data_IF_830478090976
#
_entry.id   IF_830478090976
#
_cell.length_a   1.000
_cell.length_b   1.000
_cell.length_c   1.000
_cell.angle_alpha   90.00
_cell.angle_beta   90.00
_cell.angle_gamma   90.00
#
_symmetry.space_group_name_H-M   'P 1'
#
loop_
_entity.id
_entity.type
_entity.pdbx_description
1 polymer ?
#
# COMPACT_ATOMS: atom_id res chain seq x y z
N UNK A 1 33.10 4.08 -57.97
CA UNK A 1 32.04 2.73 -57.97
C UNK A 1 31.28 2.46 -56.56
N UNK A 2 31.31 2.87 -55.97
CA UNK A 2 30.61 2.33 -54.53
C UNK A 2 30.17 1.27 -54.27
N UNK A 3 30.02 -0.14 -54.06
CA UNK A 3 29.16 -1.54 -54.12
C UNK A 3 28.53 -1.19 -52.59
N UNK A 4 26.37 -0.65 -52.92
CA UNK A 4 25.75 -0.52 -51.93
C UNK A 4 25.59 -2.39 -51.09
N UNK A 5 26.02 -2.40 -49.63
CA UNK A 5 25.75 -3.63 -48.96
C UNK A 5 24.45 -3.23 -48.29
N UNK A 6 23.05 -4.26 -49.02
CA UNK A 6 21.92 -3.91 -48.40
C UNK A 6 22.15 -4.42 -46.43
N UNK A 7 22.02 -3.47 -45.61
CA UNK A 7 21.92 -3.92 -44.34
C UNK A 7 20.78 -4.80 -44.36
N UNK A 8 20.64 -6.09 -44.34
CA UNK A 8 19.33 -6.54 -43.52
C UNK A 8 19.44 -6.53 -42.55
N UNK A 9 18.70 -5.82 -41.94
CA UNK A 9 18.94 -5.45 -40.39
C UNK A 9 17.59 -6.30 -40.13
N UNK A 10 18.02 -7.57 -39.17
CA UNK A 10 17.30 -8.72 -38.72
C UNK A 10 15.86 -7.80 -38.46
N UNK A 11 14.72 -8.56 -38.67
CA UNK A 11 13.63 -8.20 -37.60
C UNK A 11 14.04 -8.34 -36.36
N UNK A 12 13.28 -7.52 -35.75
CA UNK A 12 13.62 -7.63 -34.44
C UNK A 12 12.83 -8.23 -33.77
N UNK A 13 13.71 -9.23 -33.04
CA UNK A 13 12.44 -10.46 -32.50
C UNK A 13 11.37 -9.63 -31.82
N UNK A 14 10.28 -9.88 -31.99
CA UNK A 14 9.01 -9.19 -31.23
C UNK A 14 8.95 -10.25 -30.15
N UNK A 15 9.38 -9.48 -28.93
CA UNK A 15 9.35 -10.38 -27.48
C UNK A 15 7.93 -10.62 -27.61
N UNK A 16 7.79 -11.89 -27.75
CA UNK A 16 6.10 -12.58 -26.92
C UNK A 16 6.11 -11.66 -25.99
N UNK A 17 4.70 -11.08 -25.72
CA UNK A 17 4.53 -10.67 -24.58
C UNK A 17 4.70 -10.99 -23.33
N UNK A 18 5.41 -11.39 -22.32
CA UNK A 18 5.53 -11.80 -21.26
C UNK A 18 3.63 -12.20 -21.07
N UNK A 19 3.03 -13.28 -20.59
CA UNK A 19 1.87 -13.60 -20.18
C UNK A 19 2.29 -13.46 -18.54
N UNK A 20 1.97 -12.33 -17.55
CA UNK A 20 2.44 -11.96 -16.40
C UNK A 20 0.88 -12.98 -15.55
N UNK A 21 0.27 -12.29 -15.71
CA UNK A 21 -1.33 -12.82 -15.03
C UNK A 21 -2.91 -13.74 -15.33
N UNK A 22 -1.92 -14.26 -16.46
CA UNK A 22 -2.76 -15.49 -16.68
C UNK A 22 -3.50 -16.21 -15.98
N UNK A 23 -2.57 -17.38 -14.90
CA UNK A 23 -3.08 -17.80 -13.45
C UNK A 23 -4.30 -17.02 -13.00
N UNK A 24 -3.93 -15.64 -12.25
CA UNK A 24 -4.72 -14.95 -11.81
C UNK A 24 -5.72 -14.60 -12.43
N UNK A 25 -5.34 -14.36 -13.56
CA UNK A 25 -6.91 -13.96 -14.06
C UNK A 25 -8.10 -15.11 -14.20
N UNK A 26 -7.54 -15.93 -14.77
CA UNK A 26 -8.57 -17.72 -14.73
C UNK A 26 -8.83 -17.82 -13.29
N UNK A 27 -8.01 -17.54 -12.22
CA UNK A 27 -8.58 -18.13 -10.68
C UNK A 27 -9.88 -17.17 -10.49
N UNK A 28 -9.08 -15.36 -10.85
CA UNK A 28 -10.42 -14.70 -10.70
C UNK A 28 -11.61 -14.49 -11.30
N UNK A 29 -11.86 -15.12 -12.92
CA UNK A 29 -12.66 -15.86 -13.65
C UNK A 29 -13.72 -16.50 -13.29
N UNK A 30 -12.85 -17.92 -12.86
CA UNK A 30 -13.75 -19.09 -11.78
C UNK A 30 -14.13 -18.29 -10.11
N UNK A 31 -13.88 -17.35 -9.33
CA UNK A 31 -14.13 -16.98 -8.86
C UNK A 31 -15.36 -16.11 -8.72
N UNK A 32 -15.61 -15.60 -10.23
CA UNK A 32 -16.87 -14.73 -10.82
C UNK A 32 -17.61 -15.29 -11.14
N UNK A 33 -17.45 -16.89 -11.13
CA UNK A 33 -18.58 -17.56 -11.73
C UNK A 33 -18.46 -18.11 -12.90
N UNK A 34 -16.91 -18.06 -13.87
CA UNK A 34 -16.93 -18.68 -15.26
C UNK A 34 -16.31 -20.26 -14.88
N UNK A 35 -16.70 -20.93 -15.83
CA UNK A 35 -16.00 -22.54 -15.87
C UNK A 35 -15.14 -22.28 -15.55
N UNK A 36 -14.68 -23.57 -14.88
CA UNK A 36 -13.48 -23.97 -14.48
C UNK A 36 -12.37 -24.32 -15.70
N UNK A 37 -12.36 -23.54 -16.90
CA UNK A 37 -11.77 -23.64 -17.78
C UNK A 37 -12.40 -22.40 -18.87
N UNK A 38 -11.64 -21.30 -18.51
CA UNK A 38 -11.87 -20.28 -19.09
C UNK A 38 -10.94 -20.24 -20.58
N UNK A 39 -11.47 -19.51 -21.62
CA UNK A 39 -11.41 -19.56 -22.98
C UNK A 39 -10.16 -18.38 -23.20
N UNK A 40 -8.84 -19.04 -23.95
CA UNK A 40 -7.92 -18.44 -24.14
C UNK A 40 -7.88 -17.30 -24.33
N UNK A 41 -8.81 -16.75 -25.85
CA UNK A 41 -9.34 -15.61 -26.07
C UNK A 41 -9.58 -14.00 -25.51
N UNK A 42 -10.56 -14.74 -24.09
CA UNK A 42 -11.01 -13.37 -23.25
C UNK A 42 -10.00 -13.42 -21.87
N UNK A 43 -9.02 -14.68 -21.71
CA UNK A 43 -7.83 -14.51 -20.58
C UNK A 43 -7.18 -13.49 -21.28
N UNK A 44 -6.44 -13.94 -22.21
CA UNK A 44 -5.21 -12.74 -23.40
C UNK A 44 -6.07 -11.65 -23.45
N UNK A 45 -7.41 -11.06 -23.82
CA UNK A 45 -7.90 -10.37 -23.59
C UNK A 45 -7.93 -9.35 -22.81
N UNK A 46 -8.37 -9.99 -21.87
CA UNK A 46 -8.31 -9.29 -20.35
C UNK A 46 -7.08 -9.05 -19.48
N UNK A 47 -6.30 -9.35 -20.26
CA UNK A 47 -4.38 -9.32 -19.73
C UNK A 47 -4.07 -8.25 -20.48
N UNK A 48 -4.38 -8.15 -21.78
CA UNK A 48 -4.08 -6.58 -22.19
C UNK A 48 -5.19 -6.02 -21.79
N UNK A 49 -6.09 -5.38 -21.61
CA UNK A 49 -6.92 -4.28 -20.73
C UNK A 49 -6.35 -4.05 -19.39
N UNK A 50 -6.24 -5.09 -18.67
CA UNK A 50 -5.17 -4.88 -17.23
C UNK A 50 -4.02 -4.23 -17.18
N UNK A 51 -3.36 -4.71 -18.56
CA UNK A 51 -1.80 -3.83 -18.41
C UNK A 51 -2.32 -2.61 -18.89
N UNK A 52 -3.32 -1.98 -19.70
CA UNK A 52 -3.65 -0.94 -20.29
C UNK A 52 -3.94 -0.04 -19.16
N UNK A 53 -4.90 -0.92 -17.97
CA UNK A 53 -5.48 0.13 -16.84
C UNK A 53 -3.98 0.28 -16.10
N UNK A 54 -3.27 -0.73 -15.95
CA UNK A 54 -2.03 -0.37 -15.03
C UNK A 54 -1.12 0.72 -15.40
N UNK A 55 -1.00 0.61 -16.35
CA UNK A 55 -0.10 1.12 -17.52
C UNK A 55 -0.37 3.12 -17.21
N UNK A 56 -1.91 3.11 -17.19
CA UNK A 56 -2.83 4.56 -17.68
C UNK A 56 -2.68 4.76 -16.11
N UNK A 57 -2.94 4.31 -14.87
CA UNK A 57 -2.89 4.34 -13.29
C UNK A 57 -1.80 4.94 -12.94
N UNK A 58 -0.53 3.80 -13.48
CA UNK A 58 0.95 4.88 -12.87
C UNK A 58 1.54 6.05 -13.38
N UNK A 59 0.89 5.76 -14.97
CA UNK A 59 0.95 7.31 -15.21
C UNK A 59 0.15 8.59 -15.15
N UNK A 60 -0.82 8.58 -14.08
CA UNK A 60 -1.58 9.52 -13.54
C UNK A 60 -1.08 9.59 -12.23
N UNK A 61 -0.22 8.73 -11.22
CA UNK A 61 0.52 8.98 -10.04
C UNK A 61 1.44 9.57 -10.36
N UNK A 62 2.36 9.12 -10.94
CA UNK A 62 3.42 9.91 -11.93
C UNK A 62 3.26 11.61 -11.67
N UNK A 63 2.05 11.65 -12.31
CA UNK A 63 2.13 13.06 -12.57
C UNK A 63 1.64 14.11 -11.39
N UNK A 64 1.25 12.89 -10.50
CA UNK A 64 1.19 13.29 -8.99
C UNK A 64 2.56 13.76 -8.07
N UNK A 65 3.22 12.51 -8.16
CA UNK A 65 4.71 12.68 -7.82
C UNK A 65 5.27 13.51 -8.42
N UNK A 66 5.74 13.86 -9.93
CA UNK A 66 6.17 15.02 -10.14
C UNK A 66 5.81 16.65 -9.79
N UNK A 67 4.41 16.40 -9.78
CA UNK A 67 3.73 18.10 -9.05
C UNK A 67 4.69 17.99 -7.37
N UNK A 68 5.08 17.32 -6.92
CA UNK A 68 5.57 17.10 -5.81
C UNK A 68 7.02 16.62 -5.78
N UNK A 69 7.70 17.20 -6.95
CA UNK A 69 9.16 17.18 -7.10
C UNK A 69 9.93 15.93 -6.92
N UNK A 70 8.97 14.66 -6.98
CA UNK A 70 9.56 13.38 -7.01
C UNK A 70 9.59 12.60 -8.88
N UNK A 71 10.30 12.23 -8.77
CA UNK A 71 10.78 11.17 -9.87
C UNK A 71 9.70 10.51 -9.50
N UNK A 72 10.22 9.50 -8.64
CA UNK A 72 9.55 8.24 -8.04
C UNK A 72 8.27 8.11 -7.41
N UNK A 73 7.34 7.19 -7.89
CA UNK A 73 6.07 6.65 -7.63
C UNK A 73 5.68 5.82 -6.08
N UNK A 74 5.20 6.96 -5.17
CA UNK A 74 4.68 6.25 -4.19
C UNK A 74 3.32 5.71 -4.03
N UNK A 75 3.55 4.87 -2.91
CA UNK A 75 1.68 4.39 -2.61
C UNK A 75 0.49 5.30 -2.33
N UNK A 76 1.41 6.84 -1.40
CA UNK A 76 0.72 7.78 -1.54
C UNK A 76 0.32 8.60 -2.63
N UNK A 77 1.06 8.27 -3.40
CA UNK A 77 0.23 8.87 -5.11
C UNK A 77 -0.78 8.31 -5.63
N UNK A 78 -0.79 7.30 -5.12
CA UNK A 78 -2.19 6.31 -5.65
C UNK A 78 -3.61 6.72 -5.62
N UNK A 79 -3.84 7.15 -4.01
CA UNK A 79 -5.39 7.80 -4.24
C UNK A 79 -5.52 8.74 -4.78
N UNK A 80 -4.79 9.76 -5.46
CA UNK A 80 -4.85 10.85 -5.71
C UNK A 80 -5.05 10.17 -7.35
N UNK A 81 -4.41 9.22 -7.75
CA UNK A 81 -5.16 9.24 -9.23
C UNK A 81 -6.21 8.65 -9.35
N UNK A 82 -7.07 7.72 -8.26
CA UNK A 82 -8.44 7.28 -8.19
C UNK A 82 -8.97 7.92 -7.67
N UNK A 83 -8.82 9.53 -7.68
CA UNK A 83 -9.86 10.49 -7.05
C UNK A 83 -11.38 10.78 -7.85
N UNK A 84 -11.56 9.87 -8.93
CA UNK A 84 -13.08 10.04 -10.06
C UNK A 84 -13.46 8.81 -9.60
N UNK A 85 -12.93 7.56 -9.27
CA UNK A 85 -13.96 6.45 -8.49
C UNK A 85 -13.40 6.40 -7.51
N UNK A 86 -14.67 6.63 -6.57
CA UNK A 86 -14.95 6.59 -5.09
C UNK A 86 -15.13 4.98 -4.54
N UNK A 87 -15.74 4.22 -5.31
CA UNK A 87 -15.37 2.77 -4.68
C UNK A 87 -13.87 2.29 -5.03
N UNK A 88 -12.72 2.56 -5.90
CA UNK A 88 -12.03 1.78 -6.01
C UNK A 88 -10.77 2.85 -5.23
N UNK A 89 -11.31 4.11 -4.44
CA UNK A 89 -10.57 4.71 -3.63
C UNK A 89 -11.23 3.99 -2.24
N UNK A 90 -12.31 4.19 -1.89
CA UNK A 90 -12.56 3.27 -0.75
C UNK A 90 -12.19 1.51 -0.40
N UNK A 91 -12.43 0.81 -1.31
CA UNK A 91 -11.70 -0.32 -1.59
C UNK A 91 -9.85 -0.42 -0.92
N UNK A 92 -9.63 0.47 -1.76
CA UNK A 92 -8.20 0.76 -1.70
C UNK A 92 -7.49 1.05 0.17
N UNK A 93 -8.48 2.70 0.27
CA UNK A 93 -8.22 2.64 1.83
C UNK A 93 -8.61 1.74 2.95
N UNK A 94 -9.64 0.45 2.85
CA UNK A 94 -9.79 -0.40 3.29
C UNK A 94 -8.39 -1.60 3.62
N UNK A 95 -8.15 -1.96 2.34
CA UNK A 95 -6.83 -2.57 2.29
C UNK A 95 -5.96 -2.34 3.06
N UNK A 96 -5.61 -0.64 2.67
CA UNK A 96 -4.54 -0.05 3.39
C UNK A 96 -4.37 -0.25 5.45
N UNK A 97 -5.92 0.21 5.35
CA UNK A 97 -6.07 -0.01 6.67
C UNK A 97 -6.02 -1.59 7.28
N UNK A 98 -6.47 -2.52 7.15
CA UNK A 98 -6.15 -3.65 7.03
C UNK A 98 -5.11 -4.28 7.20
N UNK A 99 -4.15 -4.40 6.36
CA UNK A 99 -2.90 -4.33 6.59
C UNK A 99 -1.97 -3.65 7.47
N UNK A 100 -2.25 -2.57 7.49
CA UNK A 100 -1.74 -1.94 9.28
C UNK A 100 -2.17 -2.63 10.40
N UNK A 101 -3.70 -3.31 10.54
CA UNK A 101 -4.23 -3.88 12.08
C UNK A 101 -3.25 -4.89 11.62
N UNK A 102 -2.85 -5.91 10.75
CA UNK A 102 -2.34 -7.06 10.77
C UNK A 102 -0.90 -6.78 10.91
N UNK A 103 -0.28 -5.98 10.84
CA UNK A 103 0.89 -5.44 11.09
C UNK A 103 1.40 -4.66 12.52
N UNK A 104 0.19 -4.41 13.09
CA UNK A 104 0.38 -3.90 14.67
C UNK A 104 -0.07 -5.49 15.58
N UNK A 105 -0.78 -6.43 14.90
CA UNK A 105 -0.79 -7.88 15.56
C UNK A 105 -0.05 -7.95 15.36
N UNK A 106 0.75 -8.64 14.45
CA UNK A 106 2.22 -9.41 14.12
C UNK A 106 2.87 -8.66 15.17
N UNK A 107 2.92 -7.17 15.19
CA UNK A 107 4.31 -6.42 16.05
C UNK A 107 4.24 -7.06 17.56
N UNK A 108 2.91 -6.57 18.22
CA UNK A 108 2.23 -7.59 19.30
C UNK A 108 2.73 -8.95 19.53
N UNK A 109 2.74 -9.55 18.84
CA UNK A 109 2.87 -11.11 19.07
C UNK A 109 4.47 -11.14 19.26
N UNK A 110 5.22 -10.69 18.41
CA UNK A 110 6.62 -10.72 18.50
C UNK A 110 7.19 -10.28 19.72
N UNK A 111 7.35 -8.91 20.18
CA UNK A 111 6.97 -8.59 22.18
C UNK A 111 6.29 -9.49 22.69
N UNK A 112 7.23 -10.49 23.33
CA UNK A 112 6.60 -11.50 24.41
C UNK A 112 6.15 -11.15 25.79
N UNK A 113 5.51 -9.41 25.98
CA UNK A 113 4.63 -8.90 27.27
C UNK A 113 3.45 -8.87 26.44
N UNK A 114 2.51 -9.42 26.70
CA UNK A 114 1.30 -9.44 26.00
C UNK A 114 0.49 -8.63 26.69
N UNK A 115 0.17 -7.26 27.22
CA UNK A 115 -0.67 -6.88 28.11
C UNK A 115 -1.89 -7.14 27.36
N UNK A 116 -2.58 -7.86 27.67
CA UNK A 116 -4.24 -8.41 27.09
C UNK A 116 -5.20 -7.50 27.28
N UNK A 117 -4.87 -6.11 28.10
CA UNK A 117 -5.27 -4.80 28.03
C UNK A 117 -5.44 -4.17 26.36
N UNK A 118 -4.65 -4.35 26.24
CA UNK A 118 -3.86 -3.50 24.65
C UNK A 118 -4.63 -4.45 23.38
N UNK A 119 -4.90 -5.54 23.80
CA UNK A 119 -5.62 -6.47 22.56
C UNK A 119 -6.75 -6.17 22.17
N UNK A 120 -8.00 -5.84 23.32
CA UNK A 120 -8.92 -5.75 22.84
C UNK A 120 -9.37 -3.95 23.57
N UNK A 121 -9.17 -2.91 23.84
CA UNK A 121 -9.26 -1.90 23.79
C UNK A 121 -9.63 -1.72 22.33
N UNK A 122 -10.95 -1.59 21.66
CA UNK A 122 -11.30 -1.35 20.77
C UNK A 122 -10.78 0.56 20.44
N UNK A 123 -9.74 0.58 19.63
CA UNK A 123 -8.93 1.56 18.98
C UNK A 123 -9.78 2.82 18.08
N UNK A 124 -11.04 2.45 18.61
CA UNK A 124 -11.99 3.66 17.78
C UNK A 124 -11.08 5.12 18.23
N UNK A 125 -10.38 5.25 18.45
CA UNK A 125 -9.25 6.49 18.13
C UNK A 125 -8.80 6.44 16.70
N UNK A 126 -9.74 7.32 15.87
CA UNK A 126 -9.19 8.47 14.68
C UNK A 126 -7.63 8.52 15.15
N UNK A 127 -7.17 8.09 13.95
CA UNK A 127 -5.48 8.38 13.75
C UNK A 127 -5.57 10.06 13.82
N UNK A 128 -5.09 10.99 14.53
CA UNK A 128 -4.82 12.05 14.68
C UNK A 128 -3.78 12.79 13.71
N UNK A 129 -3.73 12.14 12.33
CA UNK A 129 -2.21 12.93 11.13
C UNK A 129 -3.11 13.50 10.31
N UNK A 130 -3.72 14.28 11.00
CA UNK A 130 -4.12 15.88 10.21
C UNK A 130 -3.42 16.80 10.99
N UNK A 131 -1.91 17.39 10.74
CA UNK A 131 -1.40 18.08 11.02
C UNK A 131 -1.85 19.29 12.49
N UNK A 132 -0.91 18.36 13.82
CA UNK A 132 -0.91 19.40 14.82
C UNK A 132 0.11 18.69 15.74
N UNK A 133 0.83 19.72 16.58
CA UNK A 133 2.22 19.22 17.61
C UNK A 133 1.76 18.11 18.70
N UNK A 134 3.13 17.51 18.96
CA UNK A 134 2.83 16.17 19.78
C UNK A 134 2.42 15.79 21.13
N UNK A 135 1.56 15.61 21.34
CA UNK A 135 0.28 14.95 22.98
C UNK A 135 1.29 13.96 23.41
N UNK A 136 2.91 13.47 23.15
CA UNK A 136 3.46 12.20 23.76
C UNK A 136 4.45 13.04 24.08
N UNK A 137 5.01 14.30 24.40
CA UNK A 137 5.56 15.35 25.71
C UNK A 137 4.66 15.81 26.78
N UNK A 138 3.50 15.50 27.11
CA UNK A 138 2.54 16.13 28.07
C UNK A 138 2.51 14.92 28.73
N UNK A 139 2.36 13.43 28.55
CA UNK A 139 2.38 12.27 29.34
C UNK A 139 3.57 12.34 29.99
N UNK A 140 4.98 11.78 29.64
CA UNK A 140 5.79 12.36 29.88
C UNK A 140 6.43 13.20 31.30
N UNK A 141 6.20 14.81 30.90
CA UNK A 141 5.93 15.51 31.61
C UNK A 141 5.17 14.92 33.51
N UNK A 142 3.78 14.83 32.79
CA UNK A 142 3.05 14.27 34.07
C UNK A 142 3.55 13.42 34.99
N UNK A 143 4.04 11.92 34.32
CA UNK A 143 4.42 11.00 34.73
C UNK A 143 5.83 11.53 35.61
N UNK A 144 6.43 12.32 35.05
CA UNK A 144 7.87 13.41 35.57
C UNK A 144 7.70 13.65 36.74
N UNK A 145 6.46 14.27 36.91
CA UNK A 145 5.70 15.35 38.29
C UNK A 145 5.54 14.45 38.76
N UNK A 146 4.45 12.92 38.67
CA UNK A 146 4.20 12.16 40.12
C UNK A 146 5.23 11.69 40.87
N UNK A 147 6.41 11.14 40.25
CA UNK A 147 7.53 10.35 41.05
C UNK A 147 8.45 11.50 41.57
N UNK A 148 8.56 12.65 41.30
CA UNK A 148 8.72 13.58 41.59
C UNK A 148 8.70 14.31 43.35
N UNK A 149 6.99 14.57 43.28
CA UNK A 149 5.99 14.14 44.88
C UNK A 149 6.25 13.00 45.60
N UNK A 150 6.05 11.72 44.69
CA UNK A 150 6.20 10.53 45.61
C UNK A 150 7.42 10.57 46.32
N UNK A 151 8.92 10.90 46.24
CA UNK A 151 9.94 10.94 46.43
C UNK A 151 10.15 12.00 47.67
N UNK A 152 9.84 13.39 47.14
CA UNK A 152 9.72 14.13 48.89
C UNK A 152 9.14 13.78 49.85
N UNK A 153 7.68 13.18 49.43
CA UNK A 153 7.10 12.48 50.64
C UNK A 153 7.39 11.72 51.44
N UNK A 154 8.37 10.91 50.87
CA UNK A 154 9.45 9.86 51.66
C UNK A 154 10.73 10.00 52.20
N UNK A 155 11.22 11.27 52.19
CA UNK A 155 12.12 11.90 52.15
C UNK A 155 12.04 12.53 53.59
N UNK A 156 10.68 13.41 54.17
CA UNK A 156 10.45 13.80 55.17
C UNK A 156 10.01 13.05 56.48
N UNK A 157 10.12 11.92 55.91
CA UNK A 157 9.34 10.74 56.97
C UNK A 157 10.52 9.71 57.79
N UNK A 158 11.59 9.99 57.62
CA UNK A 158 13.12 9.29 58.09
C UNK A 158 13.54 10.36 59.12
#
# INVERSE_FOLDING_TARGET
MYPYRPVSVPPTRRRRRPRLFTKDIETLLYSMGDGPVSLDSTVNCLEDCLVEFLTDLSHESLRFARLHGRSRIKVDDVPFALRNDPQKLGRMSYIREQLHRIEKAKKMYDTNNVNEKELFADDDEEDPDEGGRPLKKAKKKERGKKKKAEQAENSESE
#
